data_IF_310616103371
#
_entry.id   IF_310616103371
#
_cell.length_a   1.000
_cell.length_b   1.000
_cell.length_c   1.000
_cell.angle_alpha   90.00
_cell.angle_beta   90.00
_cell.angle_gamma   90.00
#
_symmetry.space_group_name_H-M   'P 1'
#
loop_
_entity.id
_entity.type
_entity.pdbx_description
1 polymer ?
#
# COMPACT_ATOMS: atom_id res chain seq x y z
N UNK A 1 21.11 23.16 1.25
CA UNK A 1 20.37 23.62 0.12
C UNK A 1 20.18 22.56 -1.23
N UNK A 2 21.40 21.81 -2.01
CA UNK A 2 21.32 21.29 -3.19
C UNK A 2 20.51 19.69 -2.93
N UNK A 3 20.97 19.37 -1.20
CA UNK A 3 20.42 18.17 -0.97
C UNK A 3 18.93 18.34 -0.62
N UNK A 4 18.86 19.52 -0.05
CA UNK A 4 17.14 19.64 0.29
C UNK A 4 16.39 19.77 -0.79
N UNK A 5 16.93 20.44 -1.87
CA UNK A 5 16.42 20.53 -3.35
C UNK A 5 16.45 19.31 -3.98
N UNK A 6 17.24 18.23 -3.87
CA UNK A 6 17.15 16.99 -4.38
C UNK A 6 15.89 16.07 -3.65
N UNK A 7 16.24 15.93 -2.48
CA UNK A 7 15.38 15.15 -1.81
C UNK A 7 14.05 15.45 -1.86
N UNK A 8 13.76 17.04 -2.29
CA UNK A 8 11.94 17.58 -2.31
C UNK A 8 11.73 17.27 -4.00
N UNK A 9 12.30 16.81 -4.83
CA UNK A 9 12.37 16.63 -5.99
C UNK A 9 12.70 15.15 -6.18
N UNK A 10 13.31 14.41 -4.96
CA UNK A 10 12.85 12.78 -5.15
C UNK A 10 11.94 12.30 -4.34
N UNK A 11 10.88 13.15 -3.15
CA UNK A 11 10.26 13.04 -2.89
C UNK A 11 8.80 12.99 -3.21
N UNK A 12 8.73 14.37 -4.58
CA UNK A 12 7.69 14.52 -5.35
C UNK A 12 7.45 13.23 -6.31
N UNK A 13 8.73 12.97 -6.60
CA UNK A 13 8.72 11.21 -8.15
C UNK A 13 8.19 10.84 -7.05
N UNK A 14 8.24 10.14 -5.59
CA UNK A 14 8.12 9.32 -5.03
C UNK A 14 6.31 8.85 -4.98
N UNK A 15 6.01 10.72 -4.73
CA UNK A 15 4.64 10.72 -4.37
C UNK A 15 3.83 11.04 -5.42
N UNK A 16 4.12 11.07 -6.47
CA UNK A 16 3.40 10.94 -7.85
C UNK A 16 1.94 10.89 -7.87
N UNK A 17 1.01 11.58 -8.25
CA UNK A 17 -0.29 11.40 -8.06
C UNK A 17 -0.71 10.32 -9.36
N UNK A 18 -1.95 9.07 -9.44
CA UNK A 18 -2.06 8.27 -10.08
C UNK A 18 -4.00 8.91 -10.57
N UNK A 19 -4.11 8.54 -11.68
CA UNK A 19 -5.37 8.69 -11.82
C UNK A 19 -6.10 7.74 -11.91
N UNK A 20 -7.14 6.89 -11.26
CA UNK A 20 -7.97 6.17 -11.02
C UNK A 20 -9.53 6.14 -11.90
N UNK A 21 -9.43 5.21 -12.70
CA UNK A 21 -11.14 5.84 -13.57
C UNK A 21 -11.82 4.24 -12.59
N UNK A 22 -13.09 4.71 -11.41
CA UNK A 22 -13.43 4.41 -10.52
C UNK A 22 -14.82 4.32 -11.06
N UNK A 23 -15.61 3.56 -10.36
CA UNK A 23 -16.96 4.02 -10.37
C UNK A 23 -17.79 5.15 -9.74
N UNK A 24 -16.82 6.09 -9.05
CA UNK A 24 -17.02 7.30 -8.30
C UNK A 24 -16.64 8.06 -9.31
N UNK A 25 -16.37 7.82 -10.43
CA UNK A 25 -15.75 8.94 -11.44
C UNK A 25 -14.22 8.80 -11.58
N UNK A 26 -13.28 10.01 -12.11
CA UNK A 26 -11.95 10.00 -11.98
C UNK A 26 -11.01 10.49 -10.71
N UNK A 27 -10.96 9.96 -9.88
CA UNK A 27 -10.60 10.03 -9.00
C UNK A 27 -8.50 10.31 -8.96
N UNK A 28 -7.68 11.29 -8.06
CA UNK A 28 -6.59 11.31 -7.82
C UNK A 28 -6.30 10.84 -6.71
N UNK A 29 -5.05 9.94 -6.42
CA UNK A 29 -4.52 9.95 -5.32
C UNK A 29 -2.82 9.68 -5.34
N UNK A 30 -2.44 10.27 -4.28
CA UNK A 30 -0.79 9.92 -4.14
C UNK A 30 -0.49 8.02 -3.44
N UNK A 31 0.06 7.64 -3.64
CA UNK A 31 0.70 6.20 -3.09
C UNK A 31 0.47 6.38 -1.53
N UNK A 32 0.73 7.45 -0.31
CA UNK A 32 0.57 7.14 0.65
C UNK A 32 -0.98 7.49 1.17
N UNK A 33 -1.41 8.58 0.40
CA UNK A 33 -2.97 8.30 0.47
C UNK A 33 -3.73 7.00 1.05
N UNK A 34 -3.10 5.82 0.28
CA UNK A 34 -3.53 4.46 -0.06
C UNK A 34 -3.20 3.32 1.02
N UNK A 35 -4.60 2.75 1.75
CA UNK A 35 -4.30 2.38 2.63
C UNK A 35 -3.50 0.77 2.21
N UNK A 36 -4.86 0.45 1.34
CA UNK A 36 -4.58 -0.69 0.42
C UNK A 36 -5.79 -1.17 -0.49
N UNK A 37 -5.07 -2.10 -1.38
CA UNK A 37 -5.89 -2.92 -2.74
C UNK A 37 -6.42 -4.28 -1.69
N UNK A 38 -8.19 -4.33 -2.23
CA UNK A 38 -8.50 -5.67 -2.03
C UNK A 38 -9.25 -6.45 -3.74
N UNK A 39 -9.05 -6.84 -3.97
CA UNK A 39 -9.68 -7.67 -4.44
C UNK A 39 -10.95 -8.67 -4.23
N UNK A 40 -12.32 -8.07 -4.42
CA UNK A 40 -13.64 -8.41 -4.21
C UNK A 40 -14.48 -8.40 -5.51
N UNK A 41 -15.04 -9.65 -5.43
CA UNK A 41 -16.23 -9.80 -6.08
C UNK A 41 -15.85 -8.96 -7.75
N UNK A 42 -14.89 -9.75 -8.49
CA UNK A 42 -13.87 -9.07 -9.58
C UNK A 42 -13.61 -7.88 -10.01
N UNK A 43 -13.74 -6.97 -8.66
CA UNK A 43 -13.05 -5.84 -8.68
C UNK A 43 -11.94 -5.67 -7.87
N UNK A 44 -11.45 -4.27 -7.60
CA UNK A 44 -10.56 -3.74 -6.47
C UNK A 44 -11.58 -2.84 -6.08
N UNK A 45 -11.34 -2.75 -4.95
CA UNK A 45 -11.54 -1.80 -4.01
C UNK A 45 -10.49 -1.03 -3.20
N UNK A 46 -10.51 0.14 -3.47
CA UNK A 46 -9.04 1.05 -3.11
C UNK A 46 -9.56 1.37 -1.29
N UNK A 47 -9.03 1.36 -0.95
CA UNK A 47 -9.06 1.77 0.27
C UNK A 47 -7.89 2.54 0.76
N UNK A 48 -8.16 4.18 0.79
CA UNK A 48 -7.68 5.26 1.01
C UNK A 48 -8.08 6.26 1.93
N UNK A 49 -6.86 6.96 2.40
CA UNK A 49 -7.62 8.12 3.46
C UNK A 49 -8.69 9.13 2.68
N UNK A 50 -8.81 9.41 1.51
CA UNK A 50 -9.60 10.29 1.17
C UNK A 50 -11.08 9.41 0.66
N UNK A 51 -11.58 7.88 1.02
CA UNK A 51 -12.02 7.32 0.98
C UNK A 51 -12.04 6.02 -0.07
N UNK A 52 -13.28 4.88 0.00
CA UNK A 52 -13.17 3.65 -0.82
C UNK A 52 -13.60 3.82 -2.15
N UNK A 53 -12.68 3.42 -3.34
CA UNK A 53 -13.60 3.55 -4.40
C UNK A 53 -13.67 2.25 -4.54
N UNK A 54 -13.81 1.86 -6.29
CA UNK A 54 -14.58 0.57 -6.84
C UNK A 54 -13.80 0.66 -8.34
N UNK A 55 -13.06 0.04 -8.53
CA UNK A 55 -12.10 -0.14 -10.05
C UNK A 55 -12.17 -1.15 -10.73
N UNK A 56 -11.96 -1.52 -11.69
CA UNK A 56 -11.43 -2.57 -12.52
C UNK A 56 -10.17 -2.53 -12.74
N UNK A 57 -9.38 -3.26 -12.03
CA UNK A 57 -8.10 -2.94 -12.58
C UNK A 57 -8.10 -4.32 -11.88
N UNK A 58 -6.76 -4.82 -12.42
CA UNK A 58 -6.38 -6.39 -11.74
C UNK A 58 -5.61 -5.93 -10.51
N UNK A 59 -5.17 -6.91 -9.44
CA UNK A 59 -4.37 -6.77 -8.40
C UNK A 59 -2.55 -6.68 -9.41
N UNK A 60 -2.62 -7.64 -10.19
CA UNK A 60 -1.01 -7.48 -10.93
C UNK A 60 -0.95 -6.02 -11.38
N UNK A 61 -1.61 -5.42 -12.17
CA UNK A 61 -1.23 -4.54 -12.91
C UNK A 61 -0.93 -3.20 -11.57
N UNK A 62 -1.66 -3.38 -10.37
CA UNK A 62 -1.74 -2.33 -9.22
C UNK A 62 -0.20 -2.85 -8.56
N UNK A 63 -0.02 -3.94 -8.72
CA UNK A 63 1.29 -4.68 -8.00
C UNK A 63 2.25 -3.51 -8.91
N UNK A 64 2.41 -4.34 -9.87
CA UNK A 64 3.31 -3.40 -11.04
C UNK A 64 3.92 -2.13 -10.95
N UNK A 65 2.28 -1.12 -10.71
CA UNK A 65 2.90 -0.02 -10.63
C UNK A 65 3.32 0.45 -8.90
N UNK A 66 2.67 -0.03 -8.13
CA UNK A 66 2.97 0.46 -6.88
C UNK A 66 3.95 -0.12 -5.81
N UNK A 67 4.73 -1.41 -6.11
CA UNK A 67 5.34 -1.86 -5.69
C UNK A 67 6.79 -1.17 -4.89
N UNK A 68 7.01 -0.46 -6.11
CA UNK A 68 8.09 0.76 -5.82
C UNK A 68 7.81 1.77 -4.62
N UNK A 69 6.82 2.00 -4.45
CA UNK A 69 6.23 2.79 -3.59
C UNK A 69 6.10 1.59 -1.94
N UNK A 70 6.77 0.32 -1.64
CA UNK A 70 6.56 -0.73 -0.60
C UNK A 70 5.07 -0.77 0.02
N UNK A 71 4.78 -1.57 -1.46
CA UNK A 71 3.25 -2.04 -1.70
C UNK A 71 3.93 -3.94 -1.73
N UNK A 72 3.10 -4.19 -0.93
CA UNK A 72 3.34 -5.78 -0.75
C UNK A 72 2.13 -6.64 -0.49
N UNK A 73 1.98 -8.12 -1.09
CA UNK A 73 1.10 -8.55 -1.32
C UNK A 73 1.17 -9.81 0.22
N UNK A 74 0.14 -9.09 0.89
CA UNK A 74 -0.21 -10.23 2.69
C UNK A 74 -1.27 -11.53 2.26
N UNK A 75 -1.85 -11.34 0.93
CA UNK A 75 -2.76 -12.44 0.70
C UNK A 75 -2.88 -12.40 -0.47
N UNK A 76 -3.72 -13.37 -1.54
CA UNK A 76 -4.19 -13.51 -3.24
C UNK A 76 -4.95 -12.34 -3.37
N UNK A 77 -5.60 -11.64 -2.12
CA UNK A 77 -6.91 -10.76 -2.67
C UNK A 77 -6.26 -9.29 -2.11
N UNK A 78 -5.18 -8.99 -1.83
CA UNK A 78 -4.80 -8.05 -0.87
C UNK A 78 -3.31 -7.22 -1.78
N UNK A 79 -3.25 -6.10 -1.05
CA UNK A 79 -1.93 -5.51 -1.55
C UNK A 79 -1.95 -4.38 -0.73
N UNK A 80 -1.01 -4.42 0.23
CA UNK A 80 -1.20 -3.39 0.88
C UNK A 80 0.29 -2.11 1.33
N UNK A 81 -0.24 -1.58 1.39
CA UNK A 81 0.93 0.27 1.96
C UNK A 81 1.68 -0.29 2.65
N UNK A 82 3.00 -0.72 2.85
CA UNK A 82 3.62 -0.82 4.12
C UNK A 82 3.84 0.05 5.22
N UNK A 83 3.79 1.08 4.78
CA UNK A 83 3.68 2.36 5.62
C UNK A 83 2.62 2.65 6.76
N UNK A 84 1.19 2.01 6.35
CA UNK A 84 0.45 1.97 6.89
C UNK A 84 0.24 1.13 7.71
N UNK A 85 0.58 -0.24 7.83
CA UNK A 85 0.74 -1.22 8.87
C UNK A 85 0.61 -0.45 9.89
N UNK A 86 0.04 -0.94 11.22
CA UNK A 86 0.16 -0.74 12.57
C UNK A 86 1.14 -1.34 13.33
N UNK A 87 0.46 -2.84 13.06
CA UNK A 87 0.80 -4.41 13.94
C UNK A 87 0.60 -5.31 13.27
N UNK A 88 1.58 -6.07 12.96
CA UNK A 88 1.67 -7.67 12.48
C UNK A 88 1.02 -8.02 13.74
N UNK A 89 0.31 -9.40 13.91
CA UNK A 89 0.04 -10.35 14.81
C UNK A 89 -0.79 -11.37 14.77
N UNK A 90 0.13 -12.52 14.76
CA UNK A 90 -0.43 -13.67 13.98
C UNK A 90 -0.08 -13.63 12.73
N UNK A 91 -1.03 -14.05 12.27
CA UNK A 91 -2.13 -14.18 10.50
C UNK A 91 -2.80 -12.55 10.57
N UNK A 92 -2.65 -11.58 11.17
CA UNK A 92 -4.06 -10.43 11.37
C UNK A 92 -2.85 -9.43 11.67
N UNK A 93 -3.10 -8.08 10.15
CA UNK A 93 -2.16 -7.22 10.10
C UNK A 93 -3.26 -5.95 10.09
N UNK A 94 -3.12 -5.52 11.47
CA UNK A 94 -3.79 -4.50 11.69
C UNK A 94 -3.08 -2.59 11.11
N UNK A 95 -3.89 -2.52 10.00
CA UNK A 95 -3.87 -1.12 9.63
C UNK A 95 -3.76 0.15 10.37
N UNK A 96 -3.52 1.01 9.75
CA UNK A 96 -3.67 2.24 11.15
C UNK A 96 -4.93 3.03 11.05
N UNK A 97 -5.49 3.18 10.01
CA UNK A 97 -7.08 3.08 9.80
C UNK A 97 -7.89 2.17 10.45
N UNK A 98 -7.36 1.38 11.33
CA UNK A 98 -8.79 0.42 12.12
C UNK A 98 -8.86 -1.08 11.43
N UNK A 99 -8.74 -0.86 10.43
CA UNK A 99 -8.77 -2.56 9.27
C UNK A 99 -7.77 -3.09 9.79
N UNK A 100 -8.17 -4.58 9.54
CA UNK A 100 -7.57 -5.85 9.65
C UNK A 100 -7.51 -6.25 8.70
N UNK A 101 -6.41 -7.28 8.11
CA UNK A 101 -6.17 -7.79 6.55
C UNK A 101 -5.69 -8.85 6.96
N UNK A 102 -6.05 -10.10 6.50
CA UNK A 102 -5.21 -11.38 6.55
C UNK A 102 -3.85 -11.54 5.95
N UNK A 103 -3.47 -12.26 6.63
CA UNK A 103 -1.92 -12.90 5.99
C UNK A 103 -2.36 -14.10 6.27
N UNK A 104 -1.97 -14.62 4.90
CA UNK A 104 -2.19 -15.81 4.35
C UNK A 104 -0.58 -17.11 5.19
N UNK A 105 -0.45 -17.75 5.45
CA UNK A 105 0.03 -18.79 6.05
C UNK A 105 1.37 -18.76 5.22
N UNK A 106 1.14 -19.18 3.76
CA UNK A 106 2.10 -19.26 2.29
C UNK A 106 2.77 -17.81 2.43
N UNK A 107 2.51 -16.86 2.69
CA UNK A 107 3.20 -15.67 2.98
C UNK A 107 4.02 -15.00 3.90
N UNK A 108 3.47 -15.48 4.81
CA UNK A 108 3.50 -15.12 6.84
C UNK A 108 5.30 -14.85 6.75
N UNK A 109 6.01 -16.07 5.91
CA UNK A 109 7.23 -15.73 6.51
C UNK A 109 8.42 -14.48 5.71
N UNK A 110 7.76 -14.26 4.50
CA UNK A 110 8.94 -13.58 3.44
C UNK A 110 7.89 -12.23 3.30
N UNK A 111 7.11 -12.02 3.95
CA UNK A 111 6.21 -10.99 4.18
C UNK A 111 6.50 -10.16 5.41
N UNK A 112 6.56 -10.81 6.20
CA UNK A 112 7.44 -10.60 8.05
C UNK A 112 8.63 -10.09 7.45
N UNK A 113 9.27 -10.61 6.74
CA UNK A 113 10.59 -10.04 6.71
C UNK A 113 11.06 -9.30 5.55
N UNK A 114 10.17 -9.07 4.39
CA UNK A 114 10.27 -7.66 4.02
C UNK A 114 9.48 -6.12 4.59
N UNK A 115 8.44 -6.89 5.44
CA UNK A 115 7.91 -5.78 6.16
C UNK A 115 9.39 -5.27 7.54
N UNK A 116 9.82 -6.24 7.98
CA UNK A 116 10.73 -6.61 8.94
C UNK A 116 11.95 -5.27 7.77
N UNK A 117 12.14 -5.10 6.96
CA UNK A 117 13.82 -4.94 6.18
C UNK A 117 12.94 -3.29 5.55
N UNK A 118 11.90 -3.23 5.53
CA UNK A 118 11.37 -2.07 5.54
C UNK A 118 11.37 -1.12 6.39
N UNK A 119 10.71 -1.91 7.57
CA UNK A 119 10.79 -0.79 9.01
C UNK A 119 12.30 -0.43 9.13
N UNK A 120 13.33 -0.69 8.65
CA UNK A 120 14.47 -0.90 9.10
C UNK A 120 15.51 0.64 8.71
N UNK A 121 14.85 0.36 7.23
CA UNK A 121 14.80 1.29 6.07
C UNK A 121 14.49 2.80 6.84
N UNK A 122 13.45 2.69 7.04
CA UNK A 122 12.11 3.69 6.64
C UNK A 122 11.77 4.13 8.58
N UNK A 123 12.58 3.45 9.86
CA UNK A 123 11.95 3.75 11.33
C UNK A 123 13.06 3.75 12.22
N UNK A 124 13.30 4.63 13.18
CA UNK A 124 14.31 4.43 13.90
C UNK A 124 13.67 3.67 14.90
N UNK A 125 14.74 2.28 15.21
CA UNK A 125 14.39 1.27 16.17
C UNK A 125 14.95 1.33 17.26
N UNK A 126 13.44 1.08 18.48
CA UNK A 126 14.22 1.48 19.94
C UNK A 126 14.54 0.40 20.33
#
# INVERSE_FOLDING_TARGET
MLSEAVRCLDHALEQQKYAFMTQEGIITLEPDDIYYFEYQSRKVVINSSQGKYIAAYSLKELYEKFSKYHFESSHKSFILNLIHIKSIKGFDIYMKNGDVVPLAQKRAVDFKKRFHDFLQSAFVEI
#
